data_IF_364079234961
#
_entry.id   IF_364079234961
#
_cell.length_a   1.000
_cell.length_b   1.000
_cell.length_c   1.000
_cell.angle_alpha   90.00
_cell.angle_beta   90.00
_cell.angle_gamma   90.00
#
_symmetry.space_group_name_H-M   'P 1'
#
loop_
_entity.id
_entity.type
_entity.pdbx_description
1 polymer ?
#
# COMPACT_ATOMS: atom_id res chain seq x y z
N UNK A 1 68.00 -47.48 9.30
CA UNK A 1 67.23 -46.04 8.78
C UNK A 1 66.05 -46.12 8.21
N UNK A 2 64.64 -46.30 9.23
CA UNK A 2 63.34 -46.70 8.06
C UNK A 2 62.40 -45.54 8.08
N UNK A 3 62.33 -44.82 7.25
CA UNK A 3 61.33 -44.05 7.65
C UNK A 3 59.69 -44.54 7.23
N UNK A 4 58.86 -44.24 8.31
CA UNK A 4 57.41 -44.60 8.45
C UNK A 4 57.03 -43.76 7.44
N UNK A 5 56.43 -44.11 6.58
CA UNK A 5 55.55 -43.08 5.57
C UNK A 5 53.72 -43.08 6.38
N UNK A 6 53.48 -42.06 6.88
CA UNK A 6 52.05 -41.98 7.32
C UNK A 6 51.19 -41.71 6.06
N UNK A 7 50.51 -42.69 5.95
CA UNK A 7 49.57 -42.68 5.08
C UNK A 7 48.21 -41.81 5.56
N UNK A 8 47.74 -40.51 5.26
CA UNK A 8 46.72 -39.72 5.75
C UNK A 8 45.33 -40.49 4.54
N UNK A 9 44.58 -40.98 5.40
CA UNK A 9 43.18 -41.88 4.76
C UNK A 9 42.28 -40.28 4.61
N UNK A 10 41.91 -40.37 3.43
CA UNK A 10 40.62 -39.39 2.98
C UNK A 10 39.26 -39.58 3.74
N UNK A 11 39.22 -38.04 4.19
CA UNK A 11 37.94 -38.37 5.01
C UNK A 11 36.72 -38.37 3.94
N UNK A 12 37.07 -38.40 2.84
CA UNK A 12 35.62 -38.18 1.74
C UNK A 12 34.37 -38.54 1.59
N UNK A 13 33.73 -39.29 2.67
CA UNK A 13 32.58 -39.81 2.94
C UNK A 13 31.64 -38.79 3.82
N UNK A 14 32.25 -38.24 4.78
CA UNK A 14 31.58 -37.35 5.60
C UNK A 14 31.61 -36.26 5.53
N UNK A 15 32.44 -35.60 4.38
CA UNK A 15 32.58 -34.28 3.62
C UNK A 15 31.56 -34.70 2.53
N UNK A 16 30.91 -35.38 2.18
CA UNK A 16 30.22 -35.78 0.86
C UNK A 16 28.44 -35.50 1.51
N UNK A 17 27.94 -35.73 2.55
CA UNK A 17 27.13 -36.02 3.39
C UNK A 17 26.77 -34.50 3.69
N UNK A 18 27.51 -33.86 4.44
CA UNK A 18 27.90 -32.08 4.62
C UNK A 18 27.27 -31.29 3.44
N UNK A 19 28.23 -31.60 2.44
CA UNK A 19 27.98 -30.69 0.99
C UNK A 19 26.40 -31.08 0.73
N UNK A 20 25.94 -32.28 0.54
CA UNK A 20 24.34 -32.74 0.08
C UNK A 20 23.79 -32.00 1.23
N UNK A 21 23.96 -31.59 2.46
CA UNK A 21 22.79 -31.14 3.16
C UNK A 21 22.58 -29.39 2.39
N UNK A 22 24.20 -29.03 2.77
CA UNK A 22 24.51 -27.48 2.57
C UNK A 22 23.39 -27.04 1.44
N UNK A 23 23.14 -28.07 0.27
CA UNK A 23 22.69 -27.89 -1.32
C UNK A 23 21.36 -27.78 -0.17
N UNK A 24 20.74 -28.86 -0.16
CA UNK A 24 19.20 -29.10 0.14
C UNK A 24 18.97 -27.42 1.28
N UNK A 25 19.81 -27.38 2.33
CA UNK A 25 19.32 -26.22 2.77
C UNK A 25 18.97 -25.01 2.18
N UNK A 26 19.82 -24.56 0.74
CA UNK A 26 20.45 -23.63 0.00
C UNK A 26 18.92 -23.51 -0.44
N UNK A 27 18.69 -24.39 -1.00
CA UNK A 27 17.44 -24.83 -1.85
C UNK A 27 16.32 -24.64 -1.48
N UNK A 28 15.91 -24.89 -0.36
CA UNK A 28 15.40 -24.16 0.94
C UNK A 28 14.97 -22.64 1.21
N UNK A 29 16.02 -22.21 1.86
CA UNK A 29 16.48 -21.30 1.05
C UNK A 29 16.01 -19.93 0.36
N UNK A 30 16.31 -20.57 -0.92
CA UNK A 30 15.96 -19.84 -2.29
C UNK A 30 14.49 -19.94 -1.99
N UNK A 31 14.00 -20.90 -1.67
CA UNK A 31 11.70 -21.08 -2.13
C UNK A 31 11.69 -20.22 -1.40
N UNK A 32 12.02 -20.09 0.18
CA UNK A 32 12.19 -19.02 1.49
C UNK A 32 11.99 -17.58 0.79
N UNK A 33 12.96 -17.21 0.35
CA UNK A 33 13.32 -16.22 -0.36
C UNK A 33 12.08 -15.65 -1.98
N UNK A 34 12.11 -16.25 -2.51
CA UNK A 34 11.12 -16.12 -3.65
C UNK A 34 9.81 -16.03 -2.61
N UNK A 35 9.38 -17.01 -2.36
CA UNK A 35 7.82 -17.12 -1.41
C UNK A 35 7.87 -15.00 -0.84
N UNK A 36 8.96 -14.54 -0.13
CA UNK A 36 8.71 -13.38 0.89
C UNK A 36 9.07 -12.16 -0.46
N UNK A 37 9.59 -12.61 -1.77
CA UNK A 37 9.79 -11.50 -2.65
C UNK A 37 8.50 -11.66 -3.16
N UNK A 38 6.96 -12.72 -2.99
CA UNK A 38 6.07 -12.74 -3.90
C UNK A 38 5.00 -11.77 -3.33
N UNK A 39 5.16 -12.00 -1.93
CA UNK A 39 4.56 -11.24 -0.79
C UNK A 39 4.70 -9.56 -0.87
N UNK A 40 6.05 -9.14 -0.60
CA UNK A 40 6.45 -7.88 -1.16
C UNK A 40 5.95 -7.23 -2.16
N UNK A 41 5.91 -8.02 -3.46
CA UNK A 41 5.28 -7.76 -4.59
C UNK A 41 3.70 -7.07 -4.89
N UNK A 42 2.74 -8.01 -3.81
CA UNK A 42 1.87 -8.03 -4.04
C UNK A 42 1.21 -6.77 -3.02
N UNK A 43 2.38 -6.39 -1.84
CA UNK A 43 1.89 -5.59 -1.06
C UNK A 43 2.48 -4.36 -1.80
N UNK A 44 3.63 -4.21 -2.21
CA UNK A 44 4.14 -2.84 -2.84
C UNK A 44 2.71 -2.33 -4.10
N UNK A 45 2.12 -2.91 -4.61
CA UNK A 45 1.56 -3.28 -5.63
C UNK A 45 -0.16 -2.84 -5.01
N UNK A 46 -0.17 -3.43 -3.91
CA UNK A 46 -1.63 -3.02 -3.45
C UNK A 46 -0.79 -0.99 -2.81
N UNK A 47 -0.30 -1.12 -2.61
CA UNK A 47 0.22 0.15 -1.97
C UNK A 47 0.09 1.45 -2.89
N UNK A 48 0.84 0.97 -4.44
CA UNK A 48 0.71 1.67 -5.73
C UNK A 48 -0.41 1.84 -6.12
N UNK A 49 -1.38 1.13 -6.20
CA UNK A 49 -2.90 1.16 -6.47
C UNK A 49 -3.42 1.56 -5.72
N UNK A 50 -3.55 2.00 -3.88
CA UNK A 50 -3.94 2.50 -3.27
C UNK A 50 -3.53 4.01 -2.96
N UNK A 51 -2.26 4.69 -4.08
CA UNK A 51 -1.83 5.92 -3.82
C UNK A 51 -2.13 6.12 -5.22
N UNK A 52 -2.27 5.87 -6.26
CA UNK A 52 -3.02 6.01 -7.79
C UNK A 52 -4.59 6.26 -7.22
N UNK A 53 -5.22 5.28 -6.64
CA UNK A 53 -6.75 5.79 -6.75
C UNK A 53 -6.72 6.95 -5.75
N UNK A 54 -5.68 7.63 -4.51
CA UNK A 54 -6.03 8.88 -3.71
C UNK A 54 -5.90 9.98 -4.59
N UNK A 55 -4.59 9.91 -5.74
CA UNK A 55 -4.66 11.01 -7.23
C UNK A 55 -5.29 11.25 -8.05
N UNK A 56 -6.04 10.10 -8.61
CA UNK A 56 -7.13 10.73 -9.38
C UNK A 56 -8.15 10.93 -8.25
N UNK A 57 -8.95 10.65 -7.10
CA UNK A 57 -9.79 11.64 -6.54
C UNK A 57 -9.43 13.02 -6.14
N UNK A 58 -7.96 13.09 -5.72
CA UNK A 58 -7.57 14.45 -5.72
C UNK A 58 -7.58 15.58 -6.74
N UNK A 59 -7.24 14.85 -8.11
CA UNK A 59 -7.29 15.42 -9.33
C UNK A 59 -8.29 15.65 -9.62
N UNK A 60 -9.56 14.73 -9.82
CA UNK A 60 -10.64 15.59 -9.82
C UNK A 60 -11.13 16.73 -8.83
N UNK A 61 -11.06 16.17 -7.70
CA UNK A 61 -11.38 17.61 -6.54
C UNK A 61 -10.91 19.17 -7.14
N UNK A 62 -10.12 18.88 -7.74
CA UNK A 62 -9.10 19.96 -8.04
C UNK A 62 -9.69 20.21 -9.57
N UNK A 63 -9.63 19.75 -10.28
CA UNK A 63 -10.51 20.59 -11.31
C UNK A 63 -11.43 20.98 -11.38
N UNK A 64 -12.50 20.08 -10.33
CA UNK A 64 -13.92 21.15 -9.81
C UNK A 64 -13.74 21.95 -9.50
N UNK A 65 -12.83 22.20 -8.30
CA UNK A 65 -12.19 23.76 -7.75
C UNK A 65 -11.79 24.48 -8.70
N UNK A 66 -11.12 23.90 -9.46
CA UNK A 66 -10.73 25.28 -10.58
C UNK A 66 -11.78 25.81 -11.48
N UNK A 67 -12.68 24.66 -11.88
CA UNK A 67 -14.18 25.32 -12.62
C UNK A 67 -14.75 26.36 -11.80
N UNK A 68 -14.68 25.78 -10.57
CA UNK A 68 -15.75 26.79 -9.67
C UNK A 68 -14.68 28.17 -9.50
N UNK A 69 -13.46 28.21 -9.44
CA UNK A 69 -12.88 29.21 -9.52
C UNK A 69 -12.80 30.19 -10.66
N UNK A 70 -12.81 29.27 -11.91
CA UNK A 70 -12.61 29.81 -13.33
C UNK A 70 -14.22 30.89 -13.62
N UNK A 71 -15.00 29.98 -13.54
CA UNK A 71 -16.57 30.29 -14.16
C UNK A 71 -17.12 31.39 -13.04
N UNK A 72 -18.19 32.28 -13.34
CA UNK A 72 -19.03 32.87 -12.37
C UNK A 72 -19.47 32.55 -11.26
N UNK A 73 -19.51 30.74 -11.51
CA UNK A 73 -20.32 29.83 -10.43
C UNK A 73 -19.80 30.11 -8.86
N UNK A 74 -18.85 30.70 -8.76
CA UNK A 74 -18.26 30.92 -7.26
C UNK A 74 -19.89 31.39 -6.53
N UNK A 75 -20.74 32.02 -7.08
CA UNK A 75 -21.68 32.52 -6.16
C UNK A 75 -23.08 30.83 -5.83
N UNK A 76 -22.93 30.06 -6.78
CA UNK A 76 -23.75 29.01 -6.70
C UNK A 76 -23.25 28.45 -5.83
N UNK A 77 -22.09 27.88 -5.38
CA UNK A 77 -20.67 27.42 -4.86
C UNK A 77 -21.13 27.66 -3.35
N UNK A 78 -21.19 29.24 -3.17
CA UNK A 78 -20.77 29.59 -1.80
C UNK A 78 -22.91 29.37 -1.44
N UNK A 79 -23.26 29.73 -1.87
CA UNK A 79 -24.81 29.46 -1.75
C UNK A 79 -24.90 27.87 -1.28
N UNK A 80 -24.33 27.33 -2.01
CA UNK A 80 -24.79 26.11 -1.33
C UNK A 80 -24.08 25.28 -0.71
N UNK A 81 -23.03 25.83 0.20
CA UNK A 81 -22.25 25.63 1.26
C UNK A 81 -22.94 26.46 2.50
N UNK A 82 -23.79 27.43 2.35
CA UNK A 82 -24.31 28.47 3.07
C UNK A 82 -25.71 28.02 3.47
N UNK A 83 -26.19 27.31 2.91
CA UNK A 83 -27.46 26.24 2.75
C UNK A 83 -27.36 24.72 3.71
N UNK A 84 -26.60 24.46 3.06
CA UNK A 84 -26.21 23.13 3.78
C UNK A 84 -24.78 22.62 4.63
N UNK A 85 -24.34 23.41 5.12
CA UNK A 85 -23.34 23.36 5.99
C UNK A 85 -23.14 23.90 7.20
N UNK A 86 -23.62 25.53 6.77
CA UNK A 86 -23.54 26.74 7.71
C UNK A 86 -25.57 26.97 8.17
N UNK A 87 -26.60 26.64 7.53
CA UNK A 87 -27.50 26.39 7.57
C UNK A 87 -28.36 27.81 7.80
N UNK A 88 -27.63 28.51 7.12
CA UNK A 88 -28.37 29.65 6.51
C UNK A 88 -29.46 29.43 5.56
N UNK A 89 -29.95 30.66 5.82
CA UNK A 89 -31.54 30.34 5.32
C UNK A 89 -31.57 31.88 4.74
N UNK A 90 -32.67 31.83 3.04
CA UNK A 90 -33.20 33.04 2.59
C UNK A 90 -33.49 34.27 3.64
N UNK A 91 -33.04 35.75 3.81
CA UNK A 91 -34.01 36.29 4.42
C UNK A 91 -35.34 36.09 4.58
N UNK A 92 -35.89 36.04 3.03
CA UNK A 92 -37.36 35.83 3.44
C UNK A 92 -37.97 34.39 3.69
N UNK A 93 -37.22 33.55 3.63
CA UNK A 93 -37.51 31.93 3.59
C UNK A 93 -37.82 31.26 5.50
N UNK A 94 -38.95 31.20 5.46
CA UNK A 94 -39.26 30.02 6.60
C UNK A 94 -39.36 28.85 6.71
N UNK A 95 -38.50 28.17 7.97
CA UNK A 95 -38.32 26.88 8.11
C UNK A 95 -38.97 26.99 9.04
N UNK A 96 -39.66 25.84 8.98
CA UNK A 96 -40.33 24.94 10.29
C UNK A 96 -39.25 23.65 10.95
N UNK A 97 -39.46 23.31 11.87
CA UNK A 97 -38.81 22.29 12.30
C UNK A 97 -39.87 21.33 13.42
N UNK A 98 -40.27 20.06 12.74
CA UNK A 98 -41.26 19.30 14.00
C UNK A 98 -40.17 18.91 15.26
N UNK A 99 -40.83 20.12 16.16
CA UNK A 99 -40.40 20.01 17.70
C UNK A 99 -41.36 18.39 18.54
N UNK A 100 -42.77 18.18 17.74
CA UNK A 100 -43.58 17.19 18.30
C UNK A 100 -42.66 16.23 18.87
N UNK A 101 -41.36 15.89 19.44
CA UNK A 101 -40.77 14.33 19.43
C UNK A 101 -39.41 15.09 19.86
N UNK A 102 -39.55 15.46 21.42
CA UNK A 102 -38.64 15.61 22.30
C UNK A 102 -39.59 14.88 23.61
#
# INVERSE_FOLDING_TARGET
MASRTIRKKRKKGMFSLISKLIIIAAVIGCIISIIITQSSLAEMQKELNSIVNKTEEVEAENVELQRILEDDDMNAYMKKLAIEDMNYAYPDERRYYDTSRN
#
